data_IF_237310838470
#
_entry.id   IF_237310838470
#
_cell.length_a   1.000
_cell.length_b   1.000
_cell.length_c   1.000
_cell.angle_alpha   90.00
_cell.angle_beta   90.00
_cell.angle_gamma   90.00
#
_symmetry.space_group_name_H-M   'P 1'
#
loop_
_entity.id
_entity.type
_entity.pdbx_description
1 polymer ?
#
# COMPACT_ATOMS: atom_id res chain seq x y z
N UNK A 1 -13.71 -20.09 10.09
CA UNK A 1 -13.83 -18.84 9.66
C UNK A 1 -13.08 -18.46 8.85
N UNK A 2 -12.71 -17.88 7.46
CA UNK A 2 -11.50 -17.29 7.09
C UNK A 2 -11.38 -15.86 8.45
N UNK A 3 -10.65 -15.46 8.10
CA UNK A 3 -10.24 -14.15 8.84
C UNK A 3 -11.14 -13.39 8.36
N UNK A 4 -11.76 -12.59 9.40
CA UNK A 4 -13.08 -11.52 9.20
C UNK A 4 -12.70 -11.09 8.24
N UNK A 5 -13.86 -10.34 7.33
CA UNK A 5 -13.64 -9.12 6.37
C UNK A 5 -12.79 -7.28 7.27
N UNK A 6 -13.34 -7.74 8.55
CA UNK A 6 -13.17 -6.74 9.75
C UNK A 6 -12.10 -6.75 10.07
N UNK A 7 -11.22 -7.05 10.08
CA UNK A 7 -9.35 -7.23 9.99
C UNK A 7 -9.06 -6.51 8.62
N UNK A 8 -8.98 -6.70 7.70
CA UNK A 8 -8.84 -5.01 6.65
C UNK A 8 -9.20 -3.75 7.48
N UNK A 9 -10.74 -3.89 7.60
CA UNK A 9 -11.01 -2.49 7.77
C UNK A 9 -10.07 -1.94 9.41
N UNK A 10 -9.74 -2.88 9.93
CA UNK A 10 -9.16 -2.77 10.76
C UNK A 10 -7.49 -1.56 10.88
N UNK A 11 -7.06 -2.98 9.99
CA UNK A 11 -6.17 -2.49 8.86
C UNK A 11 -6.00 -1.20 8.34
N UNK A 12 -6.95 -0.55 7.78
CA UNK A 12 -7.45 0.09 6.72
C UNK A 12 -7.33 1.05 7.71
N UNK A 13 -7.78 1.48 9.00
CA UNK A 13 -7.68 2.41 9.76
C UNK A 13 -6.43 2.78 10.44
N UNK A 14 -6.10 1.39 10.85
CA UNK A 14 -4.38 1.57 11.72
C UNK A 14 -3.27 1.91 10.88
N UNK A 15 -3.23 2.19 9.65
CA UNK A 15 -2.38 2.86 8.51
C UNK A 15 -2.87 4.09 7.76
N UNK A 16 -4.11 4.19 8.19
CA UNK A 16 -4.62 5.66 7.78
C UNK A 16 -3.75 7.01 8.50
N UNK A 17 -3.91 8.06 8.63
CA UNK A 17 -3.76 9.29 9.40
C UNK A 17 -4.13 8.83 10.47
N UNK A 18 -3.48 8.67 11.89
CA UNK A 18 -3.61 8.93 13.43
C UNK A 18 -4.75 9.28 13.56
N UNK A 19 -5.82 8.87 14.49
CA UNK A 19 -7.12 10.12 15.13
C UNK A 19 -6.61 8.90 16.60
N UNK A 20 -7.47 9.70 17.59
CA UNK A 20 -7.59 9.95 18.70
C UNK A 20 -7.76 8.08 19.48
N UNK A 21 -8.77 7.46 19.02
CA UNK A 21 -9.48 5.93 18.95
C UNK A 21 -8.02 5.08 18.27
N UNK A 22 -6.65 5.55 17.53
CA UNK A 22 -5.70 4.65 17.22
C UNK A 22 -5.57 3.62 18.07
N UNK A 23 -5.74 3.82 19.02
CA UNK A 23 -4.97 2.19 19.99
C UNK A 23 -6.05 1.40 20.29
N UNK A 24 -7.44 2.40 20.51
CA UNK A 24 -8.93 1.08 20.43
C UNK A 24 -8.83 0.15 19.36
N UNK A 25 -8.70 1.00 17.72
CA UNK A 25 -8.40 -0.43 16.80
C UNK A 25 -7.57 -0.96 16.37
N UNK A 26 -6.53 -0.57 17.31
CA UNK A 26 -5.53 -2.00 17.74
C UNK A 26 -5.86 -2.90 18.41
N UNK A 27 -6.09 -2.77 19.19
CA UNK A 27 -6.33 -3.63 20.44
C UNK A 27 -7.93 -4.55 19.57
N UNK A 28 -9.09 -4.04 19.17
CA UNK A 28 -9.95 -4.64 18.16
C UNK A 28 -9.20 -5.81 17.08
N UNK A 29 -8.15 -4.80 16.82
CA UNK A 29 -7.45 -5.83 15.54
C UNK A 29 -6.53 -6.91 16.56
N UNK A 30 -5.25 -6.72 17.45
CA UNK A 30 -5.75 -7.85 18.06
C UNK A 30 -6.13 -8.98 18.32
N UNK A 31 -7.95 -8.75 19.06
CA UNK A 31 -8.60 -9.57 19.79
C UNK A 31 -8.94 -10.21 18.28
N UNK A 32 -9.45 -9.56 16.80
CA UNK A 32 -10.05 -10.53 15.74
C UNK A 32 -8.72 -11.06 15.42
N UNK A 33 -7.22 -11.10 15.55
CA UNK A 33 -6.32 -12.23 14.75
C UNK A 33 -6.29 -13.33 15.44
N UNK A 34 -6.45 -12.66 17.41
CA UNK A 34 -5.90 -13.41 18.42
C UNK A 34 -4.78 -14.48 18.02
N UNK A 35 -4.51 -16.04 18.26
CA UNK A 35 -3.99 -17.04 18.66
C UNK A 35 -3.64 -17.39 16.60
N UNK A 36 -4.23 -16.83 15.98
CA UNK A 36 -4.08 -17.44 14.49
C UNK A 36 -3.20 -17.14 14.27
N UNK A 37 -2.40 -15.96 14.24
CA UNK A 37 -1.28 -15.06 13.86
C UNK A 37 -0.39 -14.55 15.09
N UNK A 38 -0.05 -15.38 15.88
CA UNK A 38 0.75 -14.80 17.51
C UNK A 38 1.85 -13.67 16.91
N UNK A 39 2.94 -13.69 16.57
CA UNK A 39 3.32 -12.89 15.82
C UNK A 39 3.00 -11.56 15.35
N UNK A 40 1.59 -11.49 14.66
CA UNK A 40 1.13 -10.17 14.35
C UNK A 40 0.56 -9.72 15.72
N UNK A 41 -0.17 -10.56 16.21
CA UNK A 41 -0.59 -9.92 17.29
C UNK A 41 0.64 -8.93 18.51
N UNK A 42 1.68 -9.58 18.35
CA UNK A 42 3.00 -9.54 19.35
C UNK A 42 3.35 -8.30 18.59
N UNK A 43 3.70 -8.00 17.80
CA UNK A 43 3.93 -6.93 16.60
C UNK A 43 2.77 -5.69 16.68
N UNK A 44 1.57 -6.01 16.54
CA UNK A 44 0.59 -5.38 17.19
C UNK A 44 0.70 -4.41 18.44
N UNK A 45 0.88 -5.19 19.35
CA UNK A 45 1.25 -5.04 20.71
C UNK A 45 1.93 -3.91 21.31
N UNK A 46 3.02 -4.09 20.94
CA UNK A 46 4.06 -3.78 20.69
C UNK A 46 3.74 -2.24 20.23
N UNK A 47 3.16 -1.94 19.34
CA UNK A 47 2.70 -0.49 18.09
C UNK A 47 1.78 0.03 19.10
N UNK A 48 0.59 -0.94 20.10
CA UNK A 48 -0.02 -0.60 20.97
C UNK A 48 0.56 0.49 21.84
N UNK A 49 1.79 -0.30 22.05
CA UNK A 49 2.50 0.31 23.43
C UNK A 49 3.12 1.29 23.36
N UNK A 50 3.47 1.93 22.14
CA UNK A 50 4.34 3.07 21.59
C UNK A 50 3.06 3.85 21.17
N UNK A 51 1.95 3.80 20.61
CA UNK A 51 0.61 4.72 20.44
C UNK A 51 0.00 5.32 21.95
N UNK A 52 0.02 4.18 22.97
CA UNK A 52 -0.62 4.43 24.09
C UNK A 52 0.48 5.07 25.16
N UNK A 53 1.70 5.45 25.24
CA UNK A 53 3.06 6.24 25.40
C UNK A 53 2.95 7.92 24.82
N UNK A 54 2.58 7.65 23.81
CA UNK A 54 2.58 8.95 22.66
C UNK A 54 1.34 9.83 22.98
N UNK A 55 1.72 11.35 22.42
CA UNK A 55 1.14 12.44 22.11
C UNK A 55 0.23 12.11 20.54
N UNK A 56 -1.56 12.52 20.50
CA UNK A 56 -1.85 12.46 18.91
C UNK A 56 -0.47 13.39 18.29
N UNK A 57 -0.54 14.49 18.30
CA UNK A 57 0.54 15.27 17.59
C UNK A 57 2.04 15.14 17.34
N UNK A 58 2.48 13.98 18.07
CA UNK A 58 4.22 13.32 17.80
C UNK A 58 3.36 11.99 16.43
N UNK A 59 2.20 11.17 17.04
CA UNK A 59 1.94 10.25 16.03
C UNK A 59 1.18 10.61 14.53
N UNK A 60 0.81 11.86 14.33
CA UNK A 60 0.76 12.90 13.20
C UNK A 60 2.06 12.83 12.80
N UNK A 61 2.71 13.43 13.26
CA UNK A 61 4.48 13.99 12.86
C UNK A 61 4.71 12.72 12.22
N UNK A 62 5.39 11.38 13.26
CA UNK A 62 5.95 10.35 12.72
C UNK A 62 4.94 9.55 11.41
N UNK A 63 3.68 9.66 11.77
CA UNK A 63 2.91 9.15 10.56
C UNK A 63 3.18 10.08 9.00
N UNK A 64 3.37 11.39 9.31
CA UNK A 64 3.33 12.36 7.74
C UNK A 64 4.88 11.96 7.49
N UNK A 65 5.97 11.90 8.26
CA UNK A 65 7.23 11.50 8.13
C UNK A 65 7.26 10.40 7.21
N UNK A 66 6.84 9.46 7.69
CA UNK A 66 7.02 7.85 7.22
C UNK A 66 6.32 7.36 5.84
N UNK A 67 4.99 8.18 5.68
CA UNK A 67 4.38 7.95 3.91
C UNK A 67 4.25 9.09 3.40
N UNK A 68 4.22 10.43 4.00
CA UNK A 68 4.28 11.44 3.14
C UNK A 68 5.07 12.71 3.20
N UNK A 69 5.77 12.98 3.59
CA UNK A 69 6.95 13.67 3.62
C UNK A 69 7.80 13.32 2.57
N UNK A 70 9.04 12.83 3.52
CA UNK A 70 10.85 11.91 2.69
C UNK A 70 10.03 10.57 3.10
N UNK A 71 9.14 10.02 2.43
CA UNK A 71 8.73 8.47 2.77
C UNK A 71 9.54 7.41 3.00
N UNK A 72 9.74 6.92 4.25
CA UNK A 72 10.44 5.74 3.86
C UNK A 72 9.74 4.53 3.64
N UNK A 73 8.14 4.67 3.03
CA UNK A 73 7.43 3.62 2.75
C UNK A 73 6.53 4.31 2.45
N UNK A 74 6.13 4.62 0.65
CA UNK A 74 5.18 4.73 0.26
C UNK A 74 3.88 4.35 0.64
N UNK A 75 2.53 5.06 1.14
CA UNK A 75 1.76 4.22 1.16
C UNK A 75 0.24 3.24 0.18
N UNK A 76 1.21 3.49 -0.78
CA UNK A 76 -0.07 3.54 -2.56
C UNK A 76 0.14 1.97 -3.20
N UNK A 77 -0.12 1.01 -2.99
CA UNK A 77 -0.57 -0.13 -3.81
C UNK A 77 0.12 -0.04 -5.04
N UNK A 78 -0.07 0.69 -5.67
CA UNK A 78 0.13 1.18 -7.67
C UNK A 78 1.45 1.38 -7.44
N UNK A 79 1.78 2.27 -6.68
CA UNK A 79 3.35 2.82 -7.03
C UNK A 79 4.33 1.78 -6.38
N UNK A 80 4.03 1.00 -5.65
CA UNK A 80 5.02 -0.79 -5.18
C UNK A 80 4.92 -1.59 -6.75
N UNK A 81 3.85 -1.56 -7.42
CA UNK A 81 3.18 -2.99 -8.25
C UNK A 81 4.12 -1.58 -9.40
N UNK A 82 4.19 -1.07 -9.58
CA UNK A 82 4.18 0.42 -11.02
C UNK A 82 4.86 1.23 -11.05
N UNK A 83 5.84 1.83 -9.68
CA UNK A 83 6.16 3.08 -10.02
C UNK A 83 5.40 3.99 -10.26
N UNK A 84 5.99 5.47 -10.94
CA UNK A 84 5.29 6.36 -11.39
C UNK A 84 5.05 6.01 -12.79
N UNK A 85 4.61 5.19 -13.15
CA UNK A 85 4.15 4.83 -14.79
C UNK A 85 3.19 4.85 -14.93
N UNK A 86 2.74 4.84 -16.42
CA UNK A 86 1.42 4.78 -17.23
C UNK A 86 0.30 4.35 -16.53
N UNK A 87 0.88 3.06 -16.51
CA UNK A 87 0.01 1.27 -15.90
C UNK A 87 -0.15 1.97 -14.23
N UNK A 88 0.58 2.60 -13.51
CA UNK A 88 -0.37 2.73 -12.18
C UNK A 88 -1.59 3.72 -12.24
N UNK A 89 -1.68 4.58 -13.46
CA UNK A 89 -2.63 5.47 -14.10
C UNK A 89 -3.56 4.74 -14.38
N UNK A 90 -3.35 3.73 -15.30
CA UNK A 90 -4.59 2.58 -15.40
C UNK A 90 -5.13 1.77 -14.21
N UNK A 91 -4.26 1.54 -13.66
CA UNK A 91 -4.55 0.80 -12.24
C UNK A 91 -5.22 1.59 -11.36
N UNK A 92 -5.52 2.83 -11.32
CA UNK A 92 -5.81 3.74 -10.17
C UNK A 92 -7.22 3.98 -10.98
N UNK A 93 -7.16 4.09 -12.65
CA UNK A 93 -8.84 4.19 -13.17
C UNK A 93 -9.75 2.87 -13.01
N UNK A 94 -8.84 2.13 -13.11
CA UNK A 94 -10.13 0.46 -12.98
C UNK A 94 -10.38 0.45 -11.42
N UNK A 95 -9.47 0.89 -10.54
CA UNK A 95 -9.74 0.82 -8.69
C UNK A 95 -11.08 1.53 -8.80
N UNK A 96 -11.66 2.76 -9.70
CA UNK A 96 -12.05 3.66 -9.15
C UNK A 96 -13.23 3.13 -9.61
N UNK A 97 -13.30 2.56 -11.39
CA UNK A 97 -14.52 1.90 -11.43
C UNK A 97 -14.90 0.61 -10.63
N UNK A 98 -14.34 -0.11 -10.04
CA UNK A 98 -14.53 -1.20 -9.32
C UNK A 98 -15.41 -0.50 -7.64
N UNK A 99 -14.59 0.41 -7.20
CA UNK A 99 -15.19 1.00 -6.47
C UNK A 99 -16.65 1.89 -6.77
N UNK A 100 -16.44 2.74 -7.56
CA UNK A 100 -18.17 3.01 -8.15
C UNK A 100 -19.29 1.63 -8.15
N UNK A 101 -18.67 0.61 -8.85
CA UNK A 101 -19.38 -0.11 -9.08
C UNK A 101 -19.92 -1.21 -8.26
N UNK A 102 -19.58 -0.64 -6.79
CA UNK A 102 -19.99 -1.32 -5.36
C UNK A 102 -20.14 -0.66 -4.46
N UNK A 103 -20.59 0.81 -4.71
CA UNK A 103 -20.95 1.44 -4.12
C UNK A 103 -19.79 2.42 -3.27
N UNK A 104 -18.63 2.02 -3.03
CA UNK A 104 -17.63 2.46 -1.94
C UNK A 104 -17.03 3.76 -2.89
N UNK A 105 -17.16 4.64 -1.70
CA UNK A 105 -16.38 6.29 -2.29
C UNK A 105 -15.35 6.73 -1.28
N UNK A 106 -14.54 6.78 -2.25
CA UNK A 106 -12.87 7.16 -1.21
C UNK A 106 -13.87 8.42 -0.84
N UNK A 107 -13.06 8.76 0.89
CA UNK A 107 -13.00 9.96 1.08
C UNK A 107 -11.86 11.12 0.80
N UNK A 108 -12.81 12.58 0.71
CA UNK A 108 -11.65 13.89 0.30
C UNK A 108 -11.17 13.25 -1.01
N UNK A 109 -9.91 13.87 -1.29
CA UNK A 109 -8.66 13.90 -2.52
C UNK A 109 -8.11 12.84 -2.37
N UNK A 110 -8.31 11.48 -1.76
CA UNK A 110 -7.54 10.64 -1.83
C UNK A 110 -7.20 9.66 -3.03
N UNK A 111 -6.10 9.43 -3.30
CA UNK A 111 -5.84 8.31 -4.57
C UNK A 111 -6.39 7.11 -4.24
N UNK A 112 -7.16 6.11 -4.78
CA UNK A 112 -7.94 4.98 -5.02
C UNK A 112 -6.81 3.78 -4.61
N UNK A 113 -5.36 4.04 -4.88
CA UNK A 113 -4.49 2.79 -4.81
C UNK A 113 -3.87 3.57 -3.48
N UNK A 114 -4.47 3.96 -2.36
CA UNK A 114 -3.97 4.55 -1.10
C UNK A 114 -4.31 2.81 -0.37
N UNK A 115 -3.07 2.20 0.65
CA UNK A 115 -3.51 1.21 1.27
C UNK A 115 -4.44 1.30 1.83
N UNK A 116 -4.25 1.83 3.37
CA UNK A 116 -5.83 2.49 3.57
C UNK A 116 -7.31 2.47 3.16
N UNK A 117 -7.10 3.16 1.62
CA UNK A 117 -8.31 3.05 1.33
C UNK A 117 -8.75 1.49 0.42
N UNK A 118 -7.74 1.09 -0.04
CA UNK A 118 -7.39 -0.14 -0.51
C UNK A 118 -7.90 -1.55 0.38
N UNK A 119 -7.35 -1.56 1.41
CA UNK A 119 -7.63 -2.10 2.91
C UNK A 119 -9.58 -2.35 2.94
N UNK A 120 -9.57 -0.37 3.52
CA UNK A 120 -11.14 -0.30 3.50
C UNK A 120 -12.25 -0.69 2.27
N UNK A 121 -11.73 -0.71 1.25
CA UNK A 121 -12.44 -1.45 0.24
C UNK A 121 -12.33 -2.92 0.06
N UNK A 122 -11.60 -3.62 0.69
CA UNK A 122 -11.43 -5.06 0.95
C UNK A 122 -12.02 -5.57 2.04
N UNK A 123 -12.20 -4.56 3.25
CA UNK A 123 -13.15 -4.70 4.55
C UNK A 123 -14.71 -5.02 3.97
N UNK A 124 -15.31 -3.94 3.01
CA UNK A 124 -16.27 -4.28 2.58
C UNK A 124 -16.99 -4.78 1.56
N UNK A 125 -15.95 -5.31 0.58
CA UNK A 125 -16.24 -6.37 -0.35
C UNK A 125 -17.09 -7.50 -0.26
N UNK A 126 -17.85 -7.84 -0.73
CA UNK A 126 -18.40 -9.61 -0.52
C UNK A 126 -18.21 -10.30 -1.46
N UNK A 127 -17.95 -9.90 -2.92
CA UNK A 127 -17.58 -10.77 -3.62
C UNK A 127 -15.90 -11.41 -3.63
N UNK A 128 -15.41 -12.51 -2.42
CA UNK A 128 -14.63 -13.43 -2.19
C UNK A 128 -13.48 -13.59 -3.34
N UNK A 129 -14.13 -14.00 -4.44
CA UNK A 129 -12.95 -13.47 -5.46
C UNK A 129 -12.55 -12.76 -6.31
N UNK A 130 -12.86 -11.81 -6.03
CA UNK A 130 -12.72 -10.53 -6.60
C UNK A 130 -11.59 -10.22 -5.63
N UNK A 131 -11.98 -10.10 -4.15
CA UNK A 131 -11.23 -9.61 -3.33
C UNK A 131 -10.01 -10.52 -3.32
N UNK A 132 -10.12 -11.70 -3.51
CA UNK A 132 -9.30 -12.90 -3.41
C UNK A 132 -7.41 -12.37 -4.40
N UNK A 133 -8.30 -12.12 -5.55
CA UNK A 133 -7.82 -11.90 -6.52
C UNK A 133 -6.91 -10.18 -6.39
N UNK A 134 -7.77 -8.97 -5.64
CA UNK A 134 -7.07 -7.98 -5.39
C UNK A 134 -6.22 -8.05 -4.51
N UNK A 135 -5.93 -9.16 -3.65
CA UNK A 135 -4.89 -9.46 -2.63
C UNK A 135 -3.75 -10.54 -3.21
N UNK A 136 -3.81 -11.33 -4.25
CA UNK A 136 -3.07 -11.70 -4.81
C UNK A 136 -2.15 -11.15 -5.81
N UNK A 137 -2.86 -10.68 -7.22
CA UNK A 137 -2.68 -9.59 -7.36
C UNK A 137 -1.98 -8.27 -7.43
N UNK A 138 -2.31 -7.51 -6.87
CA UNK A 138 -2.25 -6.50 -6.04
C UNK A 138 -1.44 -6.10 -4.63
N UNK A 139 -2.37 -6.37 -3.45
CA UNK A 139 -1.52 -6.11 -1.97
C UNK A 139 -0.61 -6.93 -1.29
N UNK A 140 -0.69 -8.27 -1.48
CA UNK A 140 0.33 -9.05 -1.49
C UNK A 140 1.75 -8.46 -1.99
N UNK A 141 2.09 -8.47 -2.93
CA UNK A 141 2.94 -8.25 -3.98
C UNK A 141 3.31 -6.44 -3.16
N UNK A 142 2.76 -5.70 -2.89
CA UNK A 142 2.70 -4.52 -2.63
C UNK A 142 3.58 -4.57 -1.09
N UNK A 143 2.52 -5.05 -0.40
CA UNK A 143 3.53 -5.31 1.03
C UNK A 143 4.30 -6.16 1.44
N UNK A 144 4.83 -7.15 0.37
CA UNK A 144 6.09 -7.82 0.24
C UNK A 144 7.11 -6.68 -0.11
N UNK A 145 6.92 -6.14 -0.95
CA UNK A 145 7.86 -5.21 -1.36
C UNK A 145 7.61 -3.95 -0.23
N UNK A 146 6.78 -3.58 0.18
CA UNK A 146 7.00 -2.51 1.25
C UNK A 146 7.49 -2.82 2.81
N UNK A 147 7.97 -4.74 2.93
CA UNK A 147 8.36 -5.34 4.16
C UNK A 147 9.44 -5.82 4.32
N UNK A 148 9.86 -6.01 3.13
CA UNK A 148 10.75 -7.11 2.33
C UNK A 148 10.59 -8.46 3.04
N UNK A 149 9.51 -8.85 3.02
CA UNK A 149 8.83 -10.06 3.46
C UNK A 149 8.01 -10.93 2.34
N UNK A 150 8.41 -12.37 2.39
CA UNK A 150 7.80 -13.29 1.57
C UNK A 150 6.14 -13.27 1.95
N UNK A 151 5.32 -12.77 1.16
CA UNK A 151 3.49 -12.83 1.51
C UNK A 151 3.39 -14.34 0.46
N UNK A 152 3.09 -15.59 0.65
CA UNK A 152 2.58 -16.32 0.24
C UNK A 152 1.21 -16.28 -0.05
N UNK A 153 0.67 -16.24 -1.55
CA UNK A 153 -0.61 -16.49 -1.82
C UNK A 153 -0.98 -17.63 -2.63
N UNK A 154 -2.03 -18.07 -2.32
CA UNK A 154 -2.23 -19.24 -2.86
C UNK A 154 -2.69 -19.05 -3.96
N UNK A 155 -1.84 -19.74 -4.62
CA UNK A 155 -2.03 -19.91 -6.31
C UNK A 155 -3.29 -20.42 -6.79
N UNK A 156 -4.18 -20.14 -6.69
CA UNK A 156 -5.36 -20.83 -7.21
C UNK A 156 -5.68 -20.46 -8.99
N UNK A 157 -4.89 -21.06 -9.84
CA UNK A 157 -4.49 -21.50 -10.82
C UNK A 157 -5.67 -20.69 -11.65
N UNK A 158 -5.77 -19.51 -11.94
CA UNK A 158 -7.13 -18.90 -13.09
C UNK A 158 -6.32 -19.43 -14.26
N UNK A 159 -6.97 -20.49 -14.85
CA UNK A 159 -6.26 -20.79 -15.97
C UNK A 159 -6.92 -20.09 -17.10
N UNK A 160 -6.47 -18.80 -17.67
CA UNK A 160 -7.04 -18.51 -18.86
C UNK A 160 -5.75 -18.44 -19.55
N UNK A 161 -5.78 -19.19 -20.10
CA UNK A 161 -4.61 -19.78 -21.50
C UNK A 161 -5.14 -18.25 -22.57
N UNK A 162 -4.02 -17.52 -22.35
CA UNK A 162 -3.66 -16.62 -23.82
C UNK A 162 -1.76 -16.86 -23.80
N UNK A 163 -1.74 -18.42 -24.58
CA UNK A 163 -0.63 -18.11 -25.71
C UNK A 163 -1.23 -17.61 -26.69
N UNK A 164 -0.30 -16.17 -26.49
CA UNK A 164 -0.29 -15.84 -28.32
C UNK A 164 1.16 -15.40 -27.97
N UNK A 165 2.23 -15.89 -28.77
CA UNK A 165 3.38 -15.52 -29.02
C UNK A 165 4.26 -14.66 -29.22
N UNK A 166 5.09 -14.24 -28.47
CA UNK A 166 6.65 -13.12 -28.59
C UNK A 166 6.25 -12.62 -29.90
N UNK A 167 5.89 -11.60 -30.15
CA UNK A 167 6.60 -10.74 -31.40
C UNK A 167 6.98 -9.77 -30.51
N UNK A 168 7.95 -9.86 -31.05
CA UNK A 168 8.64 -7.89 -30.72
C UNK A 168 8.68 -7.50 -31.93
N UNK A 169 7.29 -6.10 -31.39
CA UNK A 169 7.62 -5.29 -32.29
C UNK A 169 8.53 -3.74 -31.61
N UNK A 170 9.38 -3.33 -32.59
CA UNK A 170 10.33 -2.13 -32.85
C UNK A 170 9.08 -1.29 -32.73
N UNK A 171 8.72 -0.13 -32.17
CA UNK A 171 8.10 1.06 -32.27
C UNK A 171 9.72 1.73 -33.01
N UNK A 172 9.54 2.10 -34.05
CA UNK A 172 10.16 3.27 -35.03
C UNK A 172 9.37 4.28 -34.97
N UNK A 173 9.53 5.28 -34.15
CA UNK A 173 8.69 6.48 -34.54
C UNK A 173 9.38 7.29 -35.68
N UNK A 174 8.40 7.35 -36.83
CA UNK A 174 8.87 8.12 -38.07
C UNK A 174 8.49 9.52 -37.60
N UNK A 175 8.28 10.19 -38.52
CA UNK A 175 8.11 11.47 -38.23
C UNK A 175 7.20 12.54 -37.98
N UNK A 176 6.58 12.53 -37.65
CA UNK A 176 5.36 13.53 -37.69
C UNK A 176 4.76 14.92 -38.82
N UNK A 177 4.53 14.73 -39.78
CA UNK A 177 4.39 15.99 -40.98
C UNK A 177 3.50 16.86 -40.40
N UNK A 178 4.55 18.36 -40.45
CA UNK A 178 3.29 19.44 -40.06
C UNK A 178 2.52 19.96 -40.96
N UNK A 179 1.23 20.40 -39.94
CA UNK A 179 0.17 21.34 -40.46
C UNK A 179 0.13 22.14 -39.92
N UNK A 180 -0.18 23.54 -40.43
CA UNK A 180 -0.28 24.99 -39.85
C UNK A 180 -2.00 24.45 -39.34
N UNK A 181 -1.95 25.59 -38.34
CA UNK A 181 -3.07 26.34 -38.52
C UNK A 181 -2.76 27.73 -37.04
N UNK A 182 -2.47 28.63 -38.30
CA UNK A 182 -3.22 30.16 -37.32
C UNK A 182 -3.54 30.38 -35.60
N UNK A 183 -2.60 31.25 -35.08
CA UNK A 183 -2.46 31.74 -33.62
C UNK A 183 -3.30 33.54 -33.93
N UNK A 184 -4.52 33.78 -33.04
CA UNK A 184 -4.76 35.42 -33.21
C UNK A 184 -3.52 35.66 -32.58
N UNK A 185 -3.83 36.87 -32.71
CA UNK A 185 -2.55 38.01 -32.36
C UNK A 185 -3.12 38.80 -30.94
N UNK A 186 -2.31 38.81 -29.88
CA UNK A 186 -2.67 39.66 -28.51
C UNK A 186 -1.50 40.86 -28.37
N UNK A 187 -1.56 41.89 -27.71
CA UNK A 187 -0.99 43.11 -28.07
C UNK A 187 0.06 42.83 -26.92
N UNK A 188 1.22 43.53 -27.35
CA UNK A 188 2.20 43.34 -26.29
C UNK A 188 2.14 44.65 -25.19
N UNK A 189 3.25 43.83 -23.85
CA UNK A 189 3.85 44.61 -23.08
C UNK A 189 4.69 44.21 -22.99
N UNK A 190 6.30 44.19 -22.85
CA UNK A 190 7.02 45.40 -22.06
C UNK A 190 7.75 44.86 -21.25
N UNK A 191 8.82 44.55 -21.43
CA UNK A 191 10.17 44.37 -20.33
C UNK A 191 10.51 43.27 -19.27
N UNK A 192 11.45 43.08 -19.74
CA UNK A 192 12.63 42.30 -18.95
C UNK A 192 12.35 41.20 -18.28
N UNK A 193 12.95 39.89 -18.63
CA UNK A 193 13.65 38.89 -17.78
C UNK A 193 14.96 38.21 -18.22
N UNK A 194 16.53 38.74 -17.63
CA UNK A 194 17.59 37.69 -17.67
C UNK A 194 17.53 36.15 -17.18
N UNK A 195 17.33 34.87 -17.91
CA UNK A 195 17.67 33.44 -17.36
C UNK A 195 17.64 32.91 -18.45
N UNK A 196 19.01 32.63 -18.20
CA UNK A 196 19.58 30.90 -17.45
C UNK A 196 19.10 29.72 -18.20
N UNK A 197 20.06 29.35 -18.76
CA UNK A 197 19.91 27.87 -19.19
C UNK A 197 19.95 26.62 -17.86
N UNK A 198 18.70 25.89 -18.54
CA UNK A 198 18.33 24.92 -17.90
C UNK A 198 19.17 23.62 -18.58
N UNK A 199 19.95 23.17 -17.79
CA UNK A 199 20.61 21.69 -18.58
C UNK A 199 19.28 20.72 -17.56
N UNK A 200 18.69 20.16 -18.43
CA UNK A 200 18.20 18.67 -17.83
C UNK A 200 18.65 17.82 -17.89
N UNK A 201 19.06 17.10 -16.61
CA UNK A 201 19.80 15.80 -16.40
C UNK A 201 18.86 15.14 -16.20
N UNK A 202 18.10 14.21 -17.08
CA UNK A 202 17.15 13.12 -16.96
C UNK A 202 18.49 12.08 -15.92
N UNK A 203 17.58 12.04 -14.78
CA UNK A 203 18.41 10.85 -13.85
C UNK A 203 17.53 9.64 -13.59
N UNK A 204 17.99 8.53 -13.83
CA UNK A 204 17.39 7.41 -13.78
C UNK A 204 17.62 7.05 -11.85
N UNK A 205 16.52 6.87 -11.12
CA UNK A 205 16.21 6.49 -10.25
C UNK A 205 15.58 4.90 -10.10
N UNK A 206 16.51 4.13 -9.91
CA UNK A 206 16.52 2.28 -9.48
C UNK A 206 16.37 2.86 -7.90
N UNK A 207 15.63 2.96 -6.96
CA UNK A 207 15.20 3.14 -5.93
C UNK A 207 14.15 2.89 -4.87
N UNK A 208 13.99 0.94 -4.91
CA UNK A 208 13.24 0.29 -4.52
C UNK A 208 14.04 0.24 -2.59
N UNK A 209 13.24 1.39 -2.02
CA UNK A 209 13.91 1.06 -0.57
C UNK A 209 13.35 -0.06 -0.16
N UNK A 210 14.74 -1.41 0.00
CA UNK A 210 14.78 -2.76 0.50
C UNK A 210 14.76 -1.91 2.48
N UNK A 211 13.69 -2.31 3.05
CA UNK A 211 13.68 -2.50 4.39
C UNK A 211 15.32 -2.94 5.25
N UNK A 212 16.35 -3.66 4.42
CA UNK A 212 17.03 -4.42 4.57
C UNK A 212 18.25 -3.33 4.71
N UNK A 213 18.14 -2.65 6.17
CA UNK A 213 19.58 -1.70 6.16
C UNK A 213 19.44 -0.52 7.86
N UNK A 214 18.53 -0.99 8.38
CA UNK A 214 18.69 -0.23 9.68
C UNK A 214 19.17 -0.83 10.81
N UNK A 215 20.76 -0.96 10.66
CA UNK A 215 21.37 -1.73 11.46
C UNK A 215 22.80 -0.47 11.77
N UNK A 216 23.21 -0.21 12.83
CA UNK A 216 24.30 0.42 13.72
C UNK A 216 25.07 1.91 12.48
N UNK A 217 24.63 2.89 13.19
CA UNK A 217 25.18 4.05 13.35
C UNK A 217 24.83 5.19 14.50
N UNK A 218 25.43 5.48 15.86
CA UNK A 218 25.80 6.22 16.44
C UNK A 218 24.33 6.73 17.53
N UNK A 219 24.38 6.05 18.19
CA UNK A 219 23.79 7.13 19.69
C UNK A 219 22.45 7.89 19.88
N UNK A 220 21.15 7.78 18.96
CA UNK A 220 20.29 8.06 19.21
C UNK A 220 18.99 7.03 19.04
N UNK A 221 18.25 7.36 20.17
CA UNK A 221 17.83 5.63 20.61
C UNK A 221 16.72 5.57 19.53
N UNK A 222 16.91 4.06 19.05
CA UNK A 222 16.57 3.42 17.74
C UNK A 222 15.09 3.08 17.77
N UNK A 223 14.03 3.41 18.69
CA UNK A 223 12.80 3.32 18.73
C UNK A 223 11.70 3.62 17.99
N UNK A 224 11.48 4.68 17.09
CA UNK A 224 10.23 5.49 16.68
C UNK A 224 10.23 5.45 15.23
N UNK A 225 11.60 5.90 14.70
CA UNK A 225 11.70 5.82 12.73
C UNK A 225 11.18 4.24 12.49
N UNK A 226 10.43 3.97 12.75
CA UNK A 226 9.85 2.53 12.04
C UNK A 226 8.43 2.45 13.10
N UNK A 227 7.83 3.12 13.36
CA UNK A 227 6.92 2.52 14.24
C UNK A 227 5.58 1.91 13.38
N UNK A 228 5.07 2.56 11.79
CA UNK A 228 4.48 2.08 10.98
C UNK A 228 5.34 0.52 10.53
N UNK A 229 6.24 0.13 10.86
CA UNK A 229 6.75 -1.25 9.77
C UNK A 229 5.79 -2.60 10.70
N UNK A 230 5.79 -2.04 12.22
CA UNK A 230 4.90 -2.95 12.87
C UNK A 230 3.45 -3.45 12.34
N UNK A 231 2.63 -2.64 12.03
CA UNK A 231 1.58 -3.19 11.48
C UNK A 231 1.54 -3.63 9.77
N UNK A 232 2.61 -2.82 9.18
CA UNK A 232 2.79 -3.69 7.88
C UNK A 232 3.16 -5.10 7.73
N UNK A 233 4.20 -5.71 8.32
CA UNK A 233 4.59 -6.64 9.01
C UNK A 233 3.71 -7.50 9.70
N UNK A 234 2.63 -6.96 10.44
CA UNK A 234 1.71 -7.69 11.20
C UNK A 234 0.78 -8.10 9.72
N UNK A 235 0.09 -7.05 8.80
CA UNK A 235 -0.81 -7.74 7.68
C UNK A 235 -0.12 -8.12 6.77
N UNK A 236 1.43 -8.51 6.71
CA UNK A 236 1.77 -9.26 5.59
C UNK A 236 1.67 -10.67 6.43
N UNK A 237 1.78 -10.83 7.29
CA UNK A 237 1.32 -12.02 8.10
C UNK A 237 0.19 -12.78 8.07
N UNK A 238 -0.50 -12.00 8.40
CA UNK A 238 -2.56 -12.09 8.37
C UNK A 238 -2.70 -12.16 6.92
N UNK A 239 -2.23 -11.89 5.65
CA UNK A 239 -2.77 -12.28 4.62
C UNK A 239 -2.60 -13.68 4.23
N UNK A 240 -1.46 -14.75 4.37
CA UNK A 240 -1.61 -15.99 4.36
C UNK A 240 -2.31 -16.75 5.26
N UNK A 241 -2.56 -16.17 6.56
CA UNK A 241 -3.49 -16.89 7.27
C UNK A 241 -5.09 -17.07 6.88
N UNK A 242 -5.29 -15.71 6.07
CA UNK A 242 -7.03 -15.78 6.04
C UNK A 242 -7.28 -16.97 5.12
N UNK A 243 -6.62 -17.68 5.08
CA UNK A 243 -7.33 -18.76 4.04
C UNK A 243 -6.65 -19.92 4.14
N UNK A 244 -6.28 -19.98 5.40
CA UNK A 244 -6.24 -21.49 6.48
C UNK A 244 -7.16 -22.05 7.08
N UNK A 245 -7.87 -23.29 6.88
CA UNK A 245 -8.95 -23.74 7.45
C UNK A 245 -8.36 -23.43 9.16
N UNK A 246 -8.85 -23.18 10.30
CA UNK A 246 -8.99 -23.10 11.55
C UNK A 246 -8.28 -24.07 11.99
N UNK A 247 -7.37 -24.08 12.12
CA UNK A 247 -6.64 -25.31 12.90
C UNK A 247 -7.25 -25.56 14.58
N UNK A 248 -8.12 -26.82 14.34
CA UNK A 248 -9.03 -27.11 15.69
C UNK A 248 -8.06 -26.46 16.99
N UNK A 249 -8.32 -25.74 17.44
CA UNK A 249 -7.85 -25.68 19.20
C UNK A 249 -7.69 -26.86 19.59
N UNK A 250 -6.16 -27.52 19.81
CA UNK A 250 -5.98 -28.48 20.45
C UNK A 250 -6.98 -29.05 22.07
N UNK A 251 -8.01 -29.31 22.31
CA UNK A 251 -8.86 -29.41 22.97
C UNK A 251 -8.19 -30.59 23.51
N UNK A 252 -7.37 -30.18 24.63
CA UNK A 252 -6.56 -31.24 25.14
C UNK A 252 -7.65 -32.21 26.38
N UNK A 253 -8.15 -33.85 25.56
CA UNK A 253 -8.67 -34.24 26.14
C UNK A 253 -7.72 -34.89 26.82
N UNK A 254 -7.57 -34.73 28.11
CA UNK A 254 -6.75 -35.40 29.23
C UNK A 254 -7.82 -36.21 29.84
N UNK A 255 -8.26 -37.54 29.19
CA UNK A 255 -9.25 -38.45 29.92
C UNK A 255 -8.45 -39.56 29.89
N UNK A 256 -8.17 -39.72 31.47
CA UNK A 256 -8.50 -40.77 32.08
C UNK A 256 -7.99 -42.26 31.84
#
# INVERSE_FOLDING_TARGET
MVLPKRVFTLFGTILDYPTQDLSAHVAECEEVIGDRVPESVADLAEFRKTIEESSLGYLEEVHTAFFDLTPVCRPYVGYHLFGETYRRSIFMIRLKELYAERGFKVAGTELPDRLSVFLSFLGINEDLALGRELIDEALAPAIAKMTGMEVPVSRVIAGRGRRRSAKKEKEEVGPVPGGAHSDPELPGTGDDATELHGDSHGGNVEGGVLLEGVQEAAGVSTSTECLYVKPLRSLARVIPALWEPERKAATGRADL
#
